data_IF_304598610269
#
_entry.id   IF_304598610269
#
_cell.length_a   1.000
_cell.length_b   1.000
_cell.length_c   1.000
_cell.angle_alpha   90.00
_cell.angle_beta   90.00
_cell.angle_gamma   90.00
#
_symmetry.space_group_name_H-M   'P 1'
#
loop_
_entity.id
_entity.type
_entity.pdbx_description
1 polymer ?
#
# COMPACT_ATOMS: atom_id res chain seq x y z
N UNK A 1 7.03 -17.15 -0.99
CA UNK A 1 6.95 -16.20 -1.85
C UNK A 1 6.31 -14.65 -0.99
N UNK A 2 6.40 -13.50 -1.41
CA UNK A 2 6.44 -12.21 -0.34
C UNK A 2 5.04 -11.48 -1.43
N UNK A 3 4.45 -11.59 -1.74
CA UNK A 3 3.03 -10.56 -1.85
C UNK A 3 3.37 -8.76 -1.91
N UNK A 4 3.36 -8.36 -3.22
CA UNK A 4 3.53 -6.56 -2.87
C UNK A 4 2.31 -6.08 -3.45
N UNK A 5 1.77 -5.54 -2.79
CA UNK A 5 0.45 -4.54 -3.16
C UNK A 5 0.65 -3.10 -3.43
N UNK A 6 0.43 -2.68 -4.54
CA UNK A 6 0.51 -1.06 -4.27
C UNK A 6 -0.54 -0.27 -4.57
N UNK A 7 -0.95 1.06 -3.73
CA UNK A 7 -1.94 1.20 -3.36
C UNK A 7 -1.87 3.03 -4.52
N UNK A 8 -2.27 2.97 -5.58
CA UNK A 8 -3.03 3.99 -5.98
C UNK A 8 -4.42 4.70 -5.73
N UNK A 9 -4.19 6.16 -5.79
CA UNK A 9 -5.06 7.34 -5.93
C UNK A 9 -6.42 6.67 -6.53
N UNK A 10 -6.01 6.72 -7.91
CA UNK A 10 -6.80 6.63 -9.75
C UNK A 10 -6.58 5.31 -9.91
N UNK A 11 -5.86 4.41 -9.71
CA UNK A 11 -5.46 3.24 -10.49
C UNK A 11 -5.30 3.22 -12.21
N UNK A 12 -4.88 4.51 -12.68
CA UNK A 12 -5.21 4.13 -14.08
C UNK A 12 -4.18 3.20 -14.81
N UNK A 13 -5.01 2.06 -15.62
CA UNK A 13 -4.29 1.94 -16.42
C UNK A 13 -3.03 2.22 -17.88
N UNK A 14 -3.35 3.43 -17.86
CA UNK A 14 -2.93 4.02 -18.47
C UNK A 14 -1.34 3.62 -19.07
N UNK A 15 -0.62 3.49 -17.90
CA UNK A 15 1.32 3.13 -17.79
C UNK A 15 1.53 2.48 -16.74
N UNK A 16 2.95 2.16 -17.27
CA UNK A 16 3.38 1.01 -16.76
C UNK A 16 3.37 1.03 -15.12
N UNK A 17 2.37 0.93 -14.18
CA UNK A 17 2.81 1.17 -12.78
C UNK A 17 4.08 0.89 -12.10
N UNK A 18 4.68 1.35 -11.57
CA UNK A 18 5.38 0.60 -10.09
C UNK A 18 5.15 -1.28 -10.29
N UNK A 19 4.14 -1.51 -9.89
CA UNK A 19 4.06 -2.62 -9.77
C UNK A 19 4.48 -3.49 -10.49
N UNK A 20 3.72 -3.35 -12.16
CA UNK A 20 4.23 -4.16 -13.36
C UNK A 20 5.93 -4.18 -13.37
N UNK A 21 6.66 -3.40 -13.60
CA UNK A 21 7.77 -2.96 -13.48
C UNK A 21 8.18 -3.82 -12.86
N UNK A 22 8.07 -3.91 -11.51
CA UNK A 22 8.60 -4.55 -10.31
C UNK A 22 8.29 -6.21 -10.17
N UNK A 23 7.21 -6.55 -10.87
CA UNK A 23 7.08 -7.86 -11.28
C UNK A 23 7.92 -8.94 -11.93
N UNK A 24 7.91 -8.06 -12.89
CA UNK A 24 9.28 -8.65 -14.10
C UNK A 24 10.21 -8.43 -13.77
N UNK A 25 10.79 -7.77 -12.81
CA UNK A 25 12.21 -7.47 -12.57
C UNK A 25 12.44 -8.33 -11.24
N UNK A 26 11.87 -8.59 -10.54
CA UNK A 26 11.95 -9.74 -9.24
C UNK A 26 11.35 -10.75 -9.86
N UNK A 27 10.59 -11.18 -10.72
CA UNK A 27 9.74 -12.36 -11.22
C UNK A 27 8.98 -12.86 -9.24
N UNK A 28 8.60 -11.31 -8.83
CA UNK A 28 7.27 -11.71 -8.04
C UNK A 28 6.10 -11.22 -7.92
N UNK A 29 4.88 -11.68 -7.43
CA UNK A 29 3.49 -11.54 -7.66
C UNK A 29 3.48 -10.10 -6.95
N UNK A 30 2.90 -9.55 -7.96
CA UNK A 30 2.82 -7.80 -7.57
C UNK A 30 1.03 -7.29 -8.10
N UNK A 31 0.37 -6.36 -7.21
CA UNK A 31 -0.86 -6.27 -7.42
C UNK A 31 -1.23 -5.13 -7.27
N UNK A 32 -2.11 -4.22 -7.94
CA UNK A 32 -2.61 -3.09 -7.74
C UNK A 32 -3.93 -2.46 -7.13
N UNK A 33 -4.32 -1.92 -6.28
CA UNK A 33 -5.42 -1.28 -6.02
C UNK A 33 -5.74 0.10 -5.65
N UNK A 34 -7.16 0.42 -5.83
CA UNK A 34 -7.06 1.86 -5.65
C UNK A 34 -8.17 2.17 -3.72
N UNK A 35 -8.01 3.20 -4.00
CA UNK A 35 -8.45 3.69 -2.82
C UNK A 35 -9.40 5.03 -2.80
N UNK A 36 -9.21 5.44 -3.77
CA UNK A 36 -10.52 6.08 -4.28
C UNK A 36 -11.93 5.20 -4.31
N UNK A 37 -13.16 6.22 -4.00
CA UNK A 37 -14.07 5.46 -5.00
C UNK A 37 -14.68 5.37 -6.09
N UNK A 38 -13.95 6.15 -6.89
CA UNK A 38 -13.49 5.89 -8.60
C UNK A 38 -12.73 5.25 -8.68
N UNK A 39 -11.88 4.62 -8.22
CA UNK A 39 -11.47 3.72 -8.37
C UNK A 39 -11.71 2.36 -9.52
N UNK A 40 -11.25 1.45 -10.52
CA UNK A 40 -11.88 0.52 -11.42
C UNK A 40 -11.35 -0.74 -10.29
N UNK A 41 -10.12 -1.09 -10.13
CA UNK A 41 -10.37 -1.77 -8.27
C UNK A 41 -10.38 -1.37 -7.41
N UNK A 42 -10.87 -1.94 -6.50
CA UNK A 42 -10.90 -0.95 -4.78
C UNK A 42 -10.45 -1.74 -4.38
N UNK A 43 -8.95 -1.13 -3.09
CA UNK A 43 -8.86 -2.29 -2.65
C UNK A 43 -9.73 -2.63 -1.00
N UNK A 44 -9.74 -4.23 -0.94
CA UNK A 44 -10.45 -4.81 -0.03
C UNK A 44 -10.03 -5.60 0.88
N UNK A 45 -10.35 -6.76 1.79
CA UNK A 45 -9.81 -6.89 2.54
C UNK A 45 -9.57 -8.43 2.04
N UNK A 46 -9.86 -9.09 1.25
CA UNK A 46 -9.10 -9.81 0.18
C UNK A 46 -7.83 -9.48 -0.77
N UNK A 47 -7.19 -8.08 -1.05
CA UNK A 47 -6.47 -7.65 -1.61
C UNK A 47 -4.97 -7.61 -0.10
N UNK A 48 -5.88 -6.90 1.15
CA UNK A 48 -4.72 -7.09 2.08
C UNK A 48 -4.78 -8.51 2.53
N UNK A 49 -5.11 -9.51 2.50
CA UNK A 49 -5.04 -10.62 3.02
C UNK A 49 -3.99 -11.30 2.45
N UNK A 50 -4.13 -11.12 0.53
CA UNK A 50 -3.38 -11.62 -0.63
C UNK A 50 -1.85 -11.05 -0.07
N UNK A 51 -1.89 -9.84 0.34
CA UNK A 51 -0.69 -9.11 0.16
C UNK A 51 -0.36 -8.58 1.68
N UNK A 52 1.80 -9.08 1.50
CA UNK A 52 2.49 -9.44 2.43
C UNK A 52 2.34 -7.67 3.17
N UNK A 53 2.68 -7.13 1.92
CA UNK A 53 3.63 -5.79 2.18
C UNK A 53 2.54 -4.67 1.34
N UNK A 54 2.28 -3.59 1.96
CA UNK A 54 1.60 -2.69 1.48
C UNK A 54 2.63 -1.27 1.44
N UNK A 55 2.62 -1.63 -0.18
CA UNK A 55 3.44 0.15 -0.44
C UNK A 55 2.17 1.31 -1.09
N UNK A 56 2.12 2.41 -0.41
CA UNK A 56 1.26 3.55 -1.03
C UNK A 56 2.84 4.63 -1.74
N UNK A 57 1.84 5.33 -2.46
CA UNK A 57 2.18 6.29 -3.08
C UNK A 57 2.76 7.53 -2.29
N UNK A 58 1.40 8.00 -1.79
CA UNK A 58 1.65 8.87 -0.90
C UNK A 58 1.44 8.99 0.59
N UNK A 59 1.46 9.61 1.42
CA UNK A 59 1.25 9.73 2.85
C UNK A 59 -0.15 9.64 3.48
N UNK A 60 -0.88 10.23 2.75
CA UNK A 60 -2.03 10.76 2.53
C UNK A 60 -3.09 9.57 2.24
N UNK A 61 -2.49 8.12 1.13
CA UNK A 61 -3.12 7.43 0.95
C UNK A 61 -2.71 6.43 2.38
N UNK A 62 -1.85 6.89 2.31
CA UNK A 62 -1.66 5.15 3.85
C UNK A 62 -2.53 5.54 4.91
N UNK A 63 -2.98 6.90 5.58
CA UNK A 63 -3.78 7.50 6.43
C UNK A 63 -4.97 6.89 5.99
N UNK A 64 -5.65 7.36 5.18
CA UNK A 64 -7.10 6.47 4.76
C UNK A 64 -7.31 5.11 4.69
N UNK A 65 -6.11 4.32 4.17
CA UNK A 65 -5.97 2.81 4.24
C UNK A 65 -6.58 2.24 5.62
N UNK A 66 -5.38 2.95 6.91
CA UNK A 66 -5.59 2.96 8.16
C UNK A 66 -6.65 3.12 8.89
N UNK A 67 -7.39 4.07 8.56
CA UNK A 67 -9.01 4.80 8.75
C UNK A 67 -9.61 3.65 8.70
N UNK A 68 -9.87 2.94 6.90
CA UNK A 68 -11.04 2.14 6.18
C UNK A 68 -10.40 0.85 6.80
N UNK A 69 -9.57 0.32 6.68
CA UNK A 69 -9.30 -0.86 7.11
C UNK A 69 -7.46 -1.25 8.14
N UNK A 70 -7.80 -0.54 9.27
CA UNK A 70 -6.85 -0.20 10.11
C UNK A 70 -6.98 -1.87 11.09
N UNK A 71 -8.33 -2.73 10.96
CA UNK A 71 -8.02 -3.41 11.77
C UNK A 71 -7.33 -4.43 10.67
N UNK A 72 -7.49 -4.74 9.53
CA UNK A 72 -7.53 -5.83 8.77
C UNK A 72 -5.46 -5.36 8.40
N UNK A 73 -4.99 -4.48 8.60
CA UNK A 73 -3.43 -3.85 8.64
C UNK A 73 -2.77 -4.35 9.87
N UNK A 74 -3.22 -4.82 10.88
CA UNK A 74 -2.74 -5.33 12.23
C UNK A 74 -1.86 -6.23 11.93
N UNK A 75 -0.34 -5.80 12.07
CA UNK A 75 0.84 -6.98 11.80
C UNK A 75 1.56 -6.88 10.40
N UNK A 76 0.72 -6.10 9.41
CA UNK A 76 0.80 -6.05 7.97
C UNK A 76 2.43 -4.72 7.72
N UNK A 77 3.26 -5.08 7.01
CA UNK A 77 3.62 -3.57 6.65
C UNK A 77 3.64 -2.81 5.84
N UNK A 78 3.49 -1.52 5.90
CA UNK A 78 3.09 -0.74 5.44
C UNK A 78 4.07 1.00 5.37
N UNK A 79 4.54 0.98 3.71
CA UNK A 79 5.44 1.88 3.71
C UNK A 79 4.88 2.79 2.56
N UNK A 80 5.45 4.09 2.66
CA UNK A 80 4.94 5.61 1.98
C UNK A 80 6.20 5.75 1.23
N UNK A 81 6.19 5.64 -0.27
CA UNK A 81 7.39 5.37 -0.70
C UNK A 81 7.30 7.12 -1.24
N UNK A 82 6.64 8.03 -1.56
CA UNK A 82 6.58 9.23 -1.67
C UNK A 82 6.81 10.22 -0.38
N UNK A 83 8.01 10.32 0.21
CA UNK A 83 7.70 11.35 1.76
C UNK A 83 8.46 12.52 1.43
N UNK A 84 7.96 13.59 0.71
CA UNK A 84 8.52 15.11 0.42
C UNK A 84 7.68 15.53 1.82
N UNK A 85 8.08 14.97 2.88
CA UNK A 85 7.66 15.87 4.24
C UNK A 85 9.02 15.89 4.55
N UNK A 86 10.01 17.31 4.38
CA UNK A 86 11.13 17.39 5.62
C UNK A 86 10.15 17.37 7.38
N UNK A 87 11.38 17.14 8.11
CA UNK A 87 11.21 16.98 9.01
C UNK A 87 10.13 16.99 10.19
N UNK A 88 9.59 15.22 10.83
CA UNK A 88 9.27 15.51 12.01
C UNK A 88 9.44 14.06 12.31
N UNK A 89 10.26 13.94 13.53
CA UNK A 89 10.05 13.20 14.81
C UNK A 89 9.34 12.57 15.09
N UNK A 90 8.82 11.31 14.80
CA UNK A 90 7.65 10.66 15.76
C UNK A 90 8.01 9.15 15.90
N UNK A 91 8.37 8.96 16.82
CA UNK A 91 8.39 7.54 17.46
C UNK A 91 6.92 7.29 17.95
N UNK A 92 6.36 5.81 17.94
CA UNK A 92 5.82 5.31 19.25
C UNK A 92 6.28 4.01 19.25
N UNK A 93 6.75 4.26 20.47
CA UNK A 93 7.07 2.80 21.47
C UNK A 93 5.86 1.90 20.78
N UNK A 94 6.03 0.63 20.78
CA UNK A 94 4.71 -0.40 22.36
C UNK A 94 5.28 -1.68 22.08
N UNK A 95 6.04 -2.20 23.18
CA UNK A 95 6.49 -3.30 23.89
C UNK A 95 5.45 -3.49 23.89
N UNK A 96 4.80 -4.95 23.49
CA UNK A 96 4.13 -5.46 24.59
C UNK A 96 4.32 -6.91 24.62
N UNK A 97 4.33 -6.88 26.65
CA UNK A 97 4.49 -7.99 26.66
C UNK A 97 4.11 -8.88 27.05
#
# INVERSE_FOLDING_TARGET
MTNILFICGKARKRSPTAAAVAAEHLGQPTDFAGLSADADERVGAEHLAWADTIAVMEKAQLSRLKRQMGASLKGKHLSALISRTASSSCSPSSSTS
#
